data_IF_755631631078
#
_entry.id   IF_755631631078
#
_cell.length_a   1.000
_cell.length_b   1.000
_cell.length_c   1.000
_cell.angle_alpha   90.00
_cell.angle_beta   90.00
_cell.angle_gamma   90.00
#
_symmetry.space_group_name_H-M   'P 1'
#
loop_
_entity.id
_entity.type
_entity.pdbx_description
1 polymer ?
#
# COMPACT_ATOMS: atom_id res chain seq x y z
N UNK A 1 -12.63 48.56 -3.84
CA UNK A 1 -11.84 47.85 -3.00
C UNK A 1 -12.46 46.40 -2.78
N UNK A 2 -13.90 46.89 -2.06
CA UNK A 2 -14.23 45.60 -1.03
C UNK A 2 -14.51 44.56 -2.66
N UNK A 3 -15.03 44.54 -3.94
CA UNK A 3 -15.46 43.71 -4.79
C UNK A 3 -14.21 43.06 -5.22
N UNK A 4 -12.77 43.73 -4.89
CA UNK A 4 -11.48 42.88 -5.61
C UNK A 4 -10.91 42.00 -4.15
N UNK A 5 -11.27 42.11 -3.13
CA UNK A 5 -11.12 41.31 -2.02
C UNK A 5 -11.90 39.70 -1.82
N UNK A 6 -13.24 40.49 -2.17
CA UNK A 6 -13.82 38.94 -2.09
C UNK A 6 -13.94 38.47 -3.64
N UNK A 7 -13.31 38.80 -4.77
CA UNK A 7 -13.35 38.25 -5.80
C UNK A 7 -11.80 37.62 -5.62
N UNK A 8 -11.15 38.05 -5.11
CA UNK A 8 -9.71 37.10 -4.69
C UNK A 8 -10.17 36.15 -3.88
N UNK A 9 -10.77 36.35 -2.41
CA UNK A 9 -11.14 35.51 -1.79
C UNK A 9 -12.14 34.04 -2.36
N UNK A 10 -13.10 34.44 -2.90
CA UNK A 10 -13.29 33.56 -4.45
C UNK A 10 -12.53 32.17 -5.09
N UNK A 11 -11.82 33.11 -5.17
CA UNK A 11 -10.41 33.05 -6.23
C UNK A 11 -9.33 31.54 -5.57
N UNK A 12 -9.53 32.16 -4.34
CA UNK A 12 -8.94 31.36 -3.73
C UNK A 12 -9.60 29.80 -2.93
N UNK A 13 -10.84 30.45 -2.67
CA UNK A 13 -11.83 29.32 -2.09
C UNK A 13 -12.12 28.19 -3.38
N UNK A 14 -12.33 28.62 -4.82
CA UNK A 14 -12.06 27.93 -5.71
C UNK A 14 -11.55 27.14 -5.85
N UNK A 15 -9.83 27.40 -5.91
CA UNK A 15 -8.62 27.07 -6.28
C UNK A 15 -8.27 25.47 -5.11
N UNK A 16 -8.12 26.10 -3.81
CA UNK A 16 -8.39 25.37 -2.76
C UNK A 16 -9.68 23.88 -2.73
N UNK A 17 -10.68 24.15 -3.28
CA UNK A 17 -12.00 23.53 -3.78
C UNK A 17 -11.31 22.40 -4.53
N UNK A 18 -10.99 22.61 -5.59
CA UNK A 18 -10.62 22.34 -6.70
C UNK A 18 -9.47 21.27 -6.73
N UNK A 19 -8.63 21.77 -5.71
CA UNK A 19 -7.27 20.66 -5.37
C UNK A 19 -7.63 20.02 -4.58
N UNK A 20 -8.12 20.14 -3.56
CA UNK A 20 -8.94 19.32 -2.59
C UNK A 20 -9.82 17.91 -3.61
N UNK A 21 -10.61 18.06 -4.07
CA UNK A 21 -11.67 17.69 -4.88
C UNK A 21 -10.56 16.64 -6.14
N UNK A 22 -9.81 16.97 -6.37
CA UNK A 22 -8.47 16.50 -7.58
C UNK A 22 -8.17 15.94 -6.32
N UNK A 23 -7.43 15.88 -5.86
CA UNK A 23 -6.54 15.04 -4.63
C UNK A 23 -7.50 13.63 -4.32
N UNK A 24 -8.20 14.01 -3.89
CA UNK A 24 -9.63 13.15 -3.80
C UNK A 24 -9.68 12.05 -4.92
N UNK A 25 -10.23 12.88 -6.30
CA UNK A 25 -10.51 11.80 -6.91
C UNK A 25 -9.38 11.23 -7.78
N UNK A 26 -8.60 11.92 -7.75
CA UNK A 26 -7.54 10.83 -8.58
C UNK A 26 -6.71 10.20 -7.80
N UNK A 27 -6.07 10.69 -6.19
CA UNK A 27 -5.30 9.71 -5.40
C UNK A 27 -5.72 8.94 -4.41
N UNK A 28 -6.92 10.00 -3.41
CA UNK A 28 -7.38 8.98 -1.98
C UNK A 28 -7.75 7.98 -2.07
N UNK A 29 -9.15 8.51 -3.02
CA UNK A 29 -10.26 7.29 -3.91
C UNK A 29 -9.59 5.93 -3.95
N UNK A 30 -8.39 5.53 -4.87
CA UNK A 30 -7.82 4.70 -5.66
C UNK A 30 -6.86 4.03 -4.50
N UNK A 31 -6.25 4.89 -3.89
CA UNK A 31 -4.30 3.96 -3.39
C UNK A 31 -4.59 4.47 -1.61
N UNK A 32 -5.65 4.99 -1.43
CA UNK A 32 -5.64 5.34 0.46
C UNK A 32 -6.45 4.49 1.14
N UNK A 33 -6.41 3.51 1.70
CA UNK A 33 -7.54 2.64 2.30
C UNK A 33 -8.25 2.84 3.03
N UNK A 34 -9.47 2.74 3.16
CA UNK A 34 -10.74 3.27 4.15
C UNK A 34 -10.18 2.41 5.37
N UNK A 35 -10.95 2.60 6.63
CA UNK A 35 -10.91 1.62 7.71
C UNK A 35 -11.42 0.44 7.96
N UNK A 36 -11.62 0.18 7.54
CA UNK A 36 -12.58 -1.28 6.93
C UNK A 36 -11.27 -2.26 5.92
N UNK A 37 -10.68 -1.47 5.01
CA UNK A 37 -9.55 -1.72 4.09
C UNK A 37 -8.28 -2.12 4.90
N UNK A 38 -8.20 -1.36 5.59
CA UNK A 38 -6.82 -1.24 6.94
C UNK A 38 -7.40 -2.43 7.51
N UNK A 39 -8.23 -2.77 8.44
CA UNK A 39 -8.26 -4.18 9.07
C UNK A 39 -8.04 -5.15 7.88
N UNK A 40 -8.97 -5.21 6.91
CA UNK A 40 -8.45 -6.37 5.61
C UNK A 40 -7.15 -6.32 5.64
N UNK A 41 -6.30 -5.58 5.02
CA UNK A 41 -5.18 -5.60 5.15
C UNK A 41 -3.85 -5.96 6.33
N UNK A 42 -4.55 -6.06 7.52
CA UNK A 42 -3.62 -6.19 8.57
C UNK A 42 -4.08 -8.05 8.80
N UNK A 43 -5.15 -8.06 8.33
CA UNK A 43 -5.64 -10.01 8.31
C UNK A 43 -4.79 -10.22 7.51
N UNK A 44 -4.61 -9.66 6.24
CA UNK A 44 -3.93 -10.02 4.85
C UNK A 44 -2.48 -10.20 5.28
N UNK A 45 -2.14 -9.30 6.12
CA UNK A 45 -0.37 -9.64 7.15
C UNK A 45 -0.16 -11.14 7.65
N UNK A 46 -1.17 -11.15 8.44
CA UNK A 46 -1.47 -12.12 9.46
C UNK A 46 -1.36 -13.45 8.66
N UNK A 47 -1.96 -13.73 7.91
CA UNK A 47 -2.55 -14.61 6.53
C UNK A 47 -1.18 -14.84 5.60
N UNK A 48 0.02 -13.79 5.45
CA UNK A 48 0.83 -13.81 4.51
C UNK A 48 1.75 -14.60 6.14
N UNK A 49 2.24 -14.22 6.90
CA UNK A 49 2.87 -15.23 7.63
C UNK A 49 2.69 -16.42 8.45
N UNK A 50 1.36 -16.78 8.03
CA UNK A 50 1.01 -18.00 8.00
C UNK A 50 1.48 -19.06 6.58
N UNK A 51 1.41 -18.53 5.39
CA UNK A 51 1.62 -18.84 4.60
C UNK A 51 2.82 -20.16 4.02
N UNK A 52 2.68 -20.94 3.56
CA UNK A 52 3.70 -21.92 3.75
C UNK A 52 5.16 -21.17 2.29
N UNK A 53 4.80 -19.97 1.93
CA UNK A 53 5.70 -19.53 0.79
C UNK A 53 6.63 -18.33 1.73
N UNK A 54 6.00 -17.56 2.43
CA UNK A 54 6.41 -17.12 3.52
C UNK A 54 7.34 -17.75 4.20
N UNK A 55 6.94 -18.27 5.14
CA UNK A 55 7.87 -19.38 5.61
C UNK A 55 8.93 -19.56 4.76
N UNK A 56 9.18 -20.35 4.04
CA UNK A 56 10.34 -20.73 2.87
C UNK A 56 11.34 -19.72 2.25
N UNK A 57 10.50 -18.67 2.21
CA UNK A 57 11.02 -17.12 2.06
C UNK A 57 11.90 -16.91 3.07
N UNK A 58 11.32 -16.61 4.33
CA UNK A 58 11.68 -16.65 5.70
C UNK A 58 12.94 -17.42 6.18
N UNK A 59 13.27 -18.47 5.88
CA UNK A 59 13.88 -19.58 6.03
C UNK A 59 15.23 -19.26 5.21
N UNK A 60 15.28 -18.64 4.13
CA UNK A 60 15.92 -18.53 3.06
C UNK A 60 16.86 -17.08 2.75
N UNK A 61 16.23 -15.68 3.36
CA UNK A 61 16.00 -14.79 3.30
C UNK A 61 16.32 -14.10 4.22
N UNK A 62 16.60 -13.11 4.97
CA UNK A 62 16.36 -11.97 5.83
C UNK A 62 15.26 -10.86 5.19
N UNK A 63 13.93 -11.49 6.24
CA UNK A 63 12.89 -10.53 5.72
C UNK A 63 13.08 -9.61 6.64
N UNK A 64 12.93 -8.23 6.07
CA UNK A 64 13.21 -6.79 6.77
C UNK A 64 12.36 -5.99 7.67
N UNK A 65 11.03 -6.39 6.56
CA UNK A 65 10.13 -5.17 6.39
C UNK A 65 9.21 -6.01 5.60
N UNK A 66 7.24 -5.49 6.54
CA UNK A 66 6.51 -6.34 6.06
C UNK A 66 5.29 -5.00 5.35
N UNK A 67 4.90 -4.20 4.69
CA UNK A 67 4.19 -3.38 4.20
C UNK A 67 3.01 -3.71 3.10
N UNK A 68 2.22 -3.13 3.68
CA UNK A 68 0.71 -2.97 2.76
C UNK A 68 0.52 -2.06 1.71
N UNK A 69 -0.19 -2.45 0.93
CA UNK A 69 -0.71 -1.64 -0.44
C UNK A 69 -2.06 -1.70 -1.03
N UNK A 70 -2.50 -0.63 -1.38
CA UNK A 70 -3.82 -0.79 -1.77
C UNK A 70 -4.19 -0.10 -3.37
N UNK A 71 -3.92 -0.53 -4.35
CA UNK A 71 -4.15 0.07 -6.17
C UNK A 71 -5.92 -0.21 -6.68
N UNK A 72 -6.23 0.39 -6.21
CA UNK A 72 -8.10 -0.18 -7.19
C UNK A 72 -8.02 0.48 -8.26
N UNK A 73 -6.76 1.33 -8.66
CA UNK A 73 -6.71 2.02 -10.32
C UNK A 73 -6.82 0.97 -10.86
N UNK A 74 -5.58 -0.19 -10.82
CA UNK A 74 -5.19 -1.34 -11.60
C UNK A 74 -6.32 -2.25 -12.14
N UNK A 75 -7.59 -2.01 -11.32
CA UNK A 75 -8.39 -2.32 -12.05
C UNK A 75 -8.55 -4.14 -11.29
N UNK A 76 -10.15 -4.45 -10.93
CA UNK A 76 -9.93 -5.26 -10.14
C UNK A 76 -11.39 -5.44 -8.83
N UNK A 77 -11.64 -6.68 -8.88
CA UNK A 77 -12.92 -6.86 -7.56
C UNK A 77 -12.38 -6.93 -6.53
N UNK A 78 -12.75 -6.91 -5.51
CA UNK A 78 -12.20 -7.40 -4.65
C UNK A 78 -12.17 -8.87 -3.83
N UNK A 79 -10.92 -9.22 -3.58
CA UNK A 79 -9.83 -8.92 -2.76
C UNK A 79 -8.29 -8.33 -3.72
N UNK A 80 -8.73 -8.33 -4.56
CA UNK A 80 -7.67 -8.52 -6.11
C UNK A 80 -6.67 -6.83 -6.08
N UNK A 81 -7.33 -6.14 -5.46
CA UNK A 81 -6.41 -4.68 -5.54
C UNK A 81 -5.30 -4.50 -4.27
N UNK A 82 -5.53 -5.33 -2.81
CA UNK A 82 -4.95 -5.48 -2.10
C UNK A 82 -3.50 -6.33 -2.12
N UNK A 83 -2.40 -5.58 -1.47
CA UNK A 83 -1.00 -6.20 -1.71
C UNK A 83 -0.13 -5.97 -0.61
N UNK A 84 0.16 -7.26 0.13
CA UNK A 84 1.27 -7.52 0.87
C UNK A 84 2.66 -7.34 0.37
N UNK A 85 3.43 -6.73 0.65
CA UNK A 85 5.20 -6.68 0.30
C UNK A 85 5.74 -6.95 1.53
N UNK A 86 6.95 -7.95 1.20
CA UNK A 86 7.20 -8.63 2.31
C UNK A 86 8.81 -8.32 1.99
N UNK A 87 9.77 -7.21 2.33
CA UNK A 87 10.96 -6.80 2.11
C UNK A 87 11.83 -7.69 2.89
N UNK A 88 13.19 -7.92 1.80
CA UNK A 88 14.13 -8.71 1.84
C UNK A 88 15.10 -8.19 2.29
N UNK A 89 16.53 -8.23 2.30
CA UNK A 89 18.08 -7.82 2.19
C UNK A 89 17.94 -8.01 0.59
N UNK A 90 17.09 -9.05 -0.25
CA UNK A 90 17.35 -9.26 -1.71
C UNK A 90 16.35 -9.20 -2.83
N UNK A 91 15.26 -9.02 -2.24
CA UNK A 91 13.55 -9.07 -3.17
C UNK A 91 12.88 -8.53 -2.37
N UNK A 92 11.87 -7.83 -3.12
CA UNK A 92 10.60 -7.76 -2.26
C UNK A 92 9.87 -8.21 -3.05
N UNK A 93 8.63 -9.25 -2.11
CA UNK A 93 8.00 -10.20 -2.78
C UNK A 93 6.95 -9.97 -2.65
N UNK A 94 5.69 -10.22 -3.52
CA UNK A 94 4.40 -9.45 -3.17
C UNK A 94 3.57 -10.11 -3.06
N UNK A 95 2.77 -10.78 -2.19
CA UNK A 95 1.34 -11.63 -1.71
C UNK A 95 0.12 -11.06 -1.97
N UNK A 96 -0.50 -11.74 -2.33
CA UNK A 96 -2.24 -11.19 -2.92
C UNK A 96 -2.85 -12.59 -2.67
N UNK A 97 -4.31 -12.46 -2.60
CA UNK A 97 -5.24 -13.46 -2.30
C UNK A 97 -5.26 -14.18 -3.69
N UNK A 98 -5.07 -15.34 -3.70
CA UNK A 98 -5.46 -16.11 -5.04
C UNK A 98 -6.43 -16.59 -5.31
N UNK A 99 -7.95 -16.27 -4.56
CA UNK A 99 -9.23 -16.29 -4.88
C UNK A 99 -9.84 -15.41 -4.41
N UNK A 100 -11.13 -15.07 -4.53
CA UNK A 100 -12.58 -14.22 -4.34
C UNK A 100 -12.32 -14.21 -2.66
N UNK A 101 -12.34 -15.11 -2.00
CA UNK A 101 -12.47 -15.55 -0.31
C UNK A 101 -11.30 -15.70 0.49
N UNK A 102 -10.04 -14.94 -0.18
CA UNK A 102 -9.03 -14.72 -0.15
C UNK A 102 -8.97 -15.86 0.98
N UNK A 103 -8.91 -16.96 0.31
CA UNK A 103 -8.72 -18.58 1.39
C UNK A 103 -7.04 -18.76 1.65
N UNK A 104 -6.07 -18.45 0.72
CA UNK A 104 -5.13 -18.09 0.77
C UNK A 104 -4.02 -16.89 0.44
N UNK A 105 -2.99 -16.54 0.49
CA UNK A 105 -2.34 -15.74 0.20
C UNK A 105 -1.27 -16.42 -0.30
N UNK A 106 -0.93 -15.57 -1.81
CA UNK A 106 0.14 -16.66 -2.83
C UNK A 106 1.07 -15.58 -3.27
N UNK A 107 2.46 -15.63 -3.08
CA UNK A 107 3.08 -14.72 -4.24
C UNK A 107 2.94 -14.69 -5.59
N UNK A 108 2.42 -13.39 -5.87
CA UNK A 108 1.88 -13.10 -7.17
C UNK A 108 3.28 -12.53 -7.80
N UNK A 109 4.39 -12.08 -7.56
CA UNK A 109 5.43 -11.84 -8.06
C UNK A 109 6.84 -10.88 -6.76
N UNK A 110 7.79 -10.77 -8.20
CA UNK A 110 9.07 -9.83 -6.73
C UNK A 110 9.11 -8.41 -7.58
N UNK A 111 9.81 -7.86 -7.04
CA UNK A 111 10.47 -6.73 -7.28
C UNK A 111 11.38 -6.37 -6.35
N UNK A 112 12.51 -5.02 -7.04
CA UNK A 112 13.58 -4.77 -6.48
C UNK A 112 12.88 -4.46 -4.66
N UNK A 113 13.66 -4.77 -3.55
CA UNK A 113 14.13 -4.53 -2.76
C UNK A 113 15.13 -3.24 -2.37
N UNK A 114 14.77 -1.93 -1.64
CA UNK A 114 15.64 -1.04 -1.37
C UNK A 114 16.84 -1.16 -0.28
N UNK A 115 16.49 -2.20 0.60
CA UNK A 115 17.79 -3.04 1.16
C UNK A 115 18.76 -3.94 0.65
N UNK A 116 18.37 -3.88 -0.55
CA UNK A 116 20.13 -4.64 -0.91
C UNK A 116 21.14 -3.68 -1.04
N UNK A 117 20.51 -2.26 -1.15
CA UNK A 117 21.49 -1.23 -1.51
C UNK A 117 21.67 0.33 -0.21
N UNK A 118 20.63 -0.04 1.22
CA UNK A 118 20.59 0.66 1.74
C UNK A 118 20.02 -0.38 3.11
N UNK A 119 21.01 0.06 4.51
CA UNK A 119 20.83 -0.43 5.68
C UNK A 119 18.90 -0.34 6.47
N UNK A 120 18.48 -0.99 7.32
CA UNK A 120 17.44 -0.66 7.89
C UNK A 120 17.16 0.59 8.83
N UNK A 121 16.32 1.44 8.72
CA UNK A 121 16.36 2.63 8.87
C UNK A 121 16.20 2.67 10.49
N UNK A 122 15.47 1.75 11.19
CA UNK A 122 15.37 1.49 12.94
C UNK A 122 16.44 1.12 13.00
N UNK A 123 16.99 1.22 14.36
CA UNK A 123 18.32 0.51 14.71
C UNK A 123 18.12 -0.66 15.50
N UNK A 124 17.72 -1.64 14.72
CA UNK A 124 17.84 -2.86 14.61
C UNK A 124 19.40 -3.42 15.07
N UNK A 125 19.52 -4.29 16.28
CA UNK A 125 20.78 -4.57 16.52
C UNK A 125 21.56 -5.33 15.61
N UNK A 126 22.67 -5.17 15.16
CA UNK A 126 23.38 -5.81 13.94
C UNK A 126 24.02 -7.15 14.82
#
# INVERSE_FOLDING_TARGET
MKYKIVFALLVVSLGLNLFLLGKWLLSEQWYTPTFEEEIILSEMVQKTLESEEYKRLADKENVIAIDTSLDKNKGGIFPYYFNVSVRTDKRTYLFSCNDSQCTKLENGGSTYSIYQDESPRLPFKK
#
